data_IF_258313853988
#
_entry.id   IF_258313853988
#
_cell.length_a   1.000
_cell.length_b   1.000
_cell.length_c   1.000
_cell.angle_alpha   90.00
_cell.angle_beta   90.00
_cell.angle_gamma   90.00
#
_symmetry.space_group_name_H-M   'P 1'
#
loop_
_entity.id
_entity.type
_entity.pdbx_description
1 polymer ?
#
# COMPACT_ATOMS: atom_id res chain seq x y z
N UNK A 1 8.95 -13.22 6.10
CA UNK A 1 8.32 -11.84 5.16
C UNK A 1 7.29 -10.86 5.76
N UNK A 2 7.66 -9.40 5.50
CA UNK A 2 6.85 -8.22 6.48
C UNK A 2 6.19 -7.69 6.22
N UNK A 3 5.39 -6.70 6.66
CA UNK A 3 4.06 -6.22 6.13
C UNK A 3 4.29 -4.84 6.36
N UNK A 4 4.16 -3.76 6.07
CA UNK A 4 4.16 -2.48 6.40
C UNK A 4 2.61 -1.84 6.40
N UNK A 5 2.08 -1.70 7.52
CA UNK A 5 0.87 -0.69 7.27
C UNK A 5 0.71 0.43 7.01
N UNK A 6 0.03 0.74 6.31
CA UNK A 6 0.51 1.77 5.62
C UNK A 6 -1.25 2.92 5.63
N UNK A 7 -1.37 4.25 6.44
CA UNK A 7 -2.51 4.77 6.22
C UNK A 7 -2.68 5.52 4.63
N UNK A 8 -3.07 5.67 4.38
CA UNK A 8 -3.40 6.44 3.18
C UNK A 8 -4.08 7.75 3.30
N UNK A 9 -2.84 9.08 3.74
CA UNK A 9 -3.31 10.55 4.23
C UNK A 9 -4.20 11.38 3.09
N UNK A 10 -4.13 10.84 1.94
CA UNK A 10 -4.35 11.80 0.86
C UNK A 10 -4.34 11.49 -0.64
N UNK A 11 -5.03 11.70 -1.33
CA UNK A 11 -5.13 11.11 -3.53
C UNK A 11 -5.99 9.81 -3.19
N UNK A 12 -5.28 9.18 -4.25
CA UNK A 12 -5.86 7.72 -4.71
C UNK A 12 -5.11 6.86 -5.24
N UNK A 13 -4.79 5.90 -4.29
CA UNK A 13 -4.24 4.71 -4.68
C UNK A 13 -4.56 3.71 -5.96
N UNK A 14 -3.99 3.16 -6.70
CA UNK A 14 -4.13 2.53 -7.71
C UNK A 14 -3.30 1.02 -7.71
N UNK A 15 -3.53 0.26 -7.44
CA UNK A 15 -2.41 -1.36 -7.78
C UNK A 15 -1.74 -1.01 -8.59
N UNK A 16 -0.38 -1.25 -8.51
CA UNK A 16 0.93 -1.39 -9.43
C UNK A 16 1.28 0.11 -9.83
N UNK A 17 0.61 1.16 -8.83
CA UNK A 17 0.90 2.50 -9.16
C UNK A 17 2.32 2.46 -8.57
N UNK A 18 3.61 3.68 -9.37
CA UNK A 18 4.80 4.16 -8.56
C UNK A 18 4.75 4.84 -7.68
N UNK A 19 5.05 4.93 -5.83
CA UNK A 19 5.12 5.68 -4.76
C UNK A 19 6.80 5.71 -5.14
N UNK A 20 6.59 7.17 -4.28
CA UNK A 20 8.20 7.43 -3.54
C UNK A 20 8.08 7.02 -2.16
N UNK A 21 9.45 6.71 -1.95
CA UNK A 21 9.87 6.02 -0.37
C UNK A 21 10.81 7.29 -0.21
N UNK A 22 10.04 8.19 0.37
CA UNK A 22 10.89 9.26 0.38
C UNK A 22 12.44 9.12 1.23
N UNK A 23 12.09 8.08 2.47
CA UNK A 23 13.51 7.61 3.22
C UNK A 23 14.56 7.44 2.65
N UNK A 24 14.25 6.35 1.59
CA UNK A 24 15.67 5.83 0.69
C UNK A 24 15.60 6.42 -0.46
N UNK A 25 14.81 7.62 -1.20
CA UNK A 25 14.86 8.46 -2.27
C UNK A 25 14.84 7.61 -3.45
N UNK A 26 14.06 6.39 -3.33
CA UNK A 26 13.58 5.51 -4.50
C UNK A 26 11.99 5.72 -5.10
N UNK A 27 11.46 5.59 -6.22
CA UNK A 27 10.39 5.35 -6.82
C UNK A 27 10.36 3.50 -6.27
N UNK A 28 9.14 3.31 -5.94
CA UNK A 28 9.03 1.64 -5.65
C UNK A 28 7.25 1.31 -6.17
N UNK A 29 7.58 0.14 -7.15
CA UNK A 29 5.81 0.35 -7.65
C UNK A 29 5.67 -1.04 -6.33
N UNK A 30 3.74 -0.54 -6.14
CA UNK A 30 3.20 -1.57 -5.17
C UNK A 30 2.32 -2.22 -6.09
N UNK A 31 3.11 -3.33 -6.53
CA UNK A 31 2.14 -4.37 -7.07
C UNK A 31 1.04 -5.34 -6.39
N UNK A 32 1.25 -6.15 -4.99
CA UNK A 32 0.49 -6.71 -4.50
C UNK A 32 0.24 -5.62 -3.38
N UNK A 33 -0.39 -4.63 -3.22
CA UNK A 33 -0.80 -4.25 -1.99
C UNK A 33 -2.03 -5.06 -1.06
N UNK A 34 -2.09 -5.10 0.10
CA UNK A 34 -3.10 -5.58 1.11
C UNK A 34 -4.10 -5.17 1.38
N UNK A 35 -5.61 -4.94 1.24
CA UNK A 35 -6.63 -3.96 1.95
C UNK A 35 -6.90 -5.19 3.32
N UNK A 36 -7.58 -4.50 4.39
CA UNK A 36 -7.64 -5.07 5.23
C UNK A 36 -9.47 -4.21 5.90
N UNK A 37 -10.44 -5.20 4.96
CA UNK A 37 -11.52 -4.97 5.35
C UNK A 37 -12.37 -5.62 6.59
N UNK A 38 -12.61 -5.83 7.44
CA UNK A 38 -13.54 -6.26 8.47
C UNK A 38 -12.09 -7.18 8.73
N UNK A 39 -12.74 -8.84 8.70
CA UNK A 39 -11.91 -9.90 9.40
C UNK A 39 -10.99 -10.66 7.86
N UNK A 40 -11.28 -9.77 6.76
CA UNK A 40 -10.47 -10.34 5.21
C UNK A 40 -9.32 -9.31 4.55
N UNK A 41 -9.07 -10.32 4.58
CA UNK A 41 -7.75 -9.60 3.25
C UNK A 41 -7.82 -9.89 2.22
N UNK A 42 -7.65 -9.18 1.24
CA UNK A 42 -8.17 -8.74 -0.07
C UNK A 42 -6.76 -7.90 -0.82
N UNK A 43 -6.61 -8.42 -2.05
CA UNK A 43 -6.05 -7.35 -3.24
C UNK A 43 -6.10 -6.51 -2.99
N UNK A 44 -5.74 -5.16 -3.04
CA UNK A 44 -6.19 -3.50 -3.01
C UNK A 44 -5.98 -3.49 -4.33
N UNK A 45 -7.21 -2.85 -5.26
CA UNK A 45 -7.44 -2.42 -6.51
C UNK A 45 -7.20 -1.09 -6.44
N UNK A 46 -8.22 0.00 -5.78
CA UNK A 46 -8.45 1.23 -5.33
C UNK A 46 -8.00 1.17 -3.75
N UNK A 47 -7.76 2.65 -3.46
CA UNK A 47 -7.92 3.26 -2.26
C UNK A 47 -7.68 4.46 -2.02
N UNK A 48 -8.44 5.26 -0.85
CA UNK A 48 -8.64 6.36 -0.80
C UNK A 48 -8.11 6.89 0.97
N UNK A 49 -8.02 8.25 0.43
CA UNK A 49 -7.42 8.68 2.05
C UNK A 49 -8.72 8.47 3.51
N UNK A 50 -7.77 8.13 4.47
CA UNK A 50 -8.50 6.83 5.49
C UNK A 50 -8.30 5.82 5.29
N UNK A 51 -7.55 5.12 4.67
CA UNK A 51 -8.08 3.76 4.09
C UNK A 51 -6.37 3.42 4.43
N UNK A 52 -6.39 1.79 5.14
CA UNK A 52 -5.30 1.21 5.51
C UNK A 52 -4.98 0.03 4.52
N UNK A 53 -3.52 0.16 4.29
CA UNK A 53 -2.58 -0.70 2.97
C UNK A 53 -1.77 -1.18 3.53
N UNK A 54 -1.40 -2.53 3.23
CA UNK A 54 -0.58 -3.51 3.54
C UNK A 54 0.08 -3.78 2.55
N UNK A 55 1.66 -3.11 2.71
CA UNK A 55 2.49 -3.41 1.50
C UNK A 55 3.74 -4.26 2.04
N UNK A 56 3.57 -5.21 1.55
CA UNK A 56 4.95 -6.53 1.58
C UNK A 56 6.03 -6.13 1.45
N UNK A 57 7.01 -6.78 1.95
CA UNK A 57 8.51 -6.18 1.79
C UNK A 57 9.22 -7.83 2.52
N UNK A 58 10.27 -7.67 1.47
CA UNK A 58 11.60 -8.72 1.56
C UNK A 58 12.32 -7.72 2.32
N UNK A 59 13.12 -8.02 3.07
CA UNK A 59 13.74 -7.27 3.95
C UNK A 59 15.24 -6.54 3.13
#
# INVERSE_FOLDING_TARGET
DRVAFVRLASGHFHRGMKMFHVRSKKPMAITNPVMFLAADRELAEEAWAGDIIGIPNHG
#
